data_IF_840092777313
#
_entry.id   IF_840092777313
#
_cell.length_a   1.000
_cell.length_b   1.000
_cell.length_c   1.000
_cell.angle_alpha   90.00
_cell.angle_beta   90.00
_cell.angle_gamma   90.00
#
_symmetry.space_group_name_H-M   'P 1'
#
loop_
_entity.id
_entity.type
_entity.pdbx_description
1 polymer ?
#
# COMPACT_ATOMS: atom_id res chain seq x y z
N UNK A 1 11.81 31.43 18.04
CA UNK A 1 10.70 31.50 19.07
C UNK A 1 9.05 31.41 17.95
N UNK A 2 8.50 32.08 17.58
CA UNK A 2 7.53 31.94 16.18
C UNK A 2 7.61 30.87 15.44
N UNK A 3 8.57 30.66 14.84
CA UNK A 3 8.72 29.37 13.80
C UNK A 3 9.03 28.18 14.48
N UNK A 4 9.27 27.78 15.52
CA UNK A 4 9.37 26.65 16.47
C UNK A 4 7.55 26.42 16.41
N UNK A 5 7.08 27.02 17.07
CA UNK A 5 5.33 26.93 17.94
C UNK A 5 4.80 27.19 16.18
N UNK A 6 4.91 27.61 15.17
CA UNK A 6 4.24 27.15 14.15
C UNK A 6 4.68 25.59 13.11
N UNK A 7 5.85 25.09 13.09
CA UNK A 7 6.58 23.86 13.12
C UNK A 7 5.81 22.89 13.69
N UNK A 8 5.80 22.87 15.14
CA UNK A 8 4.99 21.99 15.90
C UNK A 8 3.57 22.49 15.82
N UNK A 9 2.70 23.34 15.53
CA UNK A 9 1.16 23.12 15.21
C UNK A 9 0.91 22.42 13.71
N UNK A 10 1.86 22.93 12.68
CA UNK A 10 1.85 22.07 11.88
C UNK A 10 2.02 20.62 11.95
N UNK A 11 2.45 20.12 12.44
CA UNK A 11 2.94 18.87 12.98
C UNK A 11 1.75 18.01 13.59
N UNK A 12 1.29 18.77 14.62
CA UNK A 12 0.10 18.23 15.49
C UNK A 12 -1.21 18.24 14.25
N UNK A 13 -1.48 19.00 13.70
CA UNK A 13 -2.44 19.62 12.77
C UNK A 13 -2.46 18.01 11.87
N UNK A 14 -1.37 17.74 11.40
CA UNK A 14 -1.00 16.94 10.26
C UNK A 14 -1.36 15.43 10.89
N UNK A 15 -1.02 15.08 12.19
CA UNK A 15 -1.06 13.90 12.77
C UNK A 15 -2.56 13.87 12.83
N UNK A 16 -3.09 14.93 13.52
CA UNK A 16 -4.80 14.54 13.77
C UNK A 16 -5.60 14.15 12.57
N UNK A 17 -5.17 14.94 11.66
CA UNK A 17 -5.75 14.94 10.35
C UNK A 17 -5.81 13.54 9.89
N UNK A 18 -3.97 13.00 9.89
CA UNK A 18 -3.89 11.75 9.29
C UNK A 18 -4.91 10.65 10.05
N UNK A 19 -5.14 10.53 11.94
CA UNK A 19 -5.47 9.83 12.58
C UNK A 19 -7.23 10.04 12.14
N UNK A 20 -7.96 10.48 11.32
CA UNK A 20 -9.01 11.22 11.06
C UNK A 20 -9.44 10.24 9.90
N UNK A 21 -8.15 10.01 9.57
CA UNK A 21 -8.55 8.84 7.95
C UNK A 21 -9.09 7.74 8.68
N UNK A 22 -9.94 6.86 8.13
CA UNK A 22 -10.20 5.49 8.53
C UNK A 22 -9.35 4.66 7.50
N UNK A 23 -8.76 4.00 7.61
CA UNK A 23 -6.85 3.20 7.11
C UNK A 23 -7.57 1.56 7.77
N UNK A 24 -8.30 1.16 8.04
CA UNK A 24 -8.54 -0.16 8.59
C UNK A 24 -9.33 -0.35 7.19
N UNK A 25 -8.57 -2.00 6.65
CA UNK A 25 -8.99 -2.76 5.57
C UNK A 25 -8.47 -2.29 4.73
N UNK A 26 -7.30 -1.40 4.69
CA UNK A 26 -6.15 -0.89 3.32
C UNK A 26 -5.50 -1.90 3.23
N UNK A 27 -4.83 -2.04 1.84
CA UNK A 27 -3.44 -2.06 1.53
C UNK A 27 -2.81 -1.21 1.27
N UNK A 28 -1.45 -1.20 1.07
CA UNK A 28 -0.40 -0.37 0.96
C UNK A 28 -1.00 0.31 -0.04
N UNK A 29 -1.37 0.07 -1.31
CA UNK A 29 -1.69 0.76 -2.55
C UNK A 29 -2.80 2.14 -2.24
N UNK A 30 -3.94 1.36 -1.52
CA UNK A 30 -5.35 1.93 -1.06
C UNK A 30 -4.81 2.79 -0.08
N UNK A 31 -4.54 1.90 0.74
CA UNK A 31 -3.77 3.32 2.17
C UNK A 31 -3.04 4.52 1.47
N UNK A 32 -2.28 4.42 0.26
CA UNK A 32 -1.45 5.81 0.06
C UNK A 32 -2.64 6.23 -0.99
N UNK A 33 -3.36 5.73 -1.73
CA UNK A 33 -4.42 5.95 -2.77
C UNK A 33 -5.24 7.22 -2.02
N UNK A 34 -5.52 6.81 -0.42
CA UNK A 34 -6.39 7.20 0.33
C UNK A 34 -6.40 8.52 1.28
N UNK A 35 -4.97 8.01 1.68
CA UNK A 35 -4.47 9.59 2.03
C UNK A 35 -4.31 10.84 1.25
N UNK A 36 -3.58 10.33 -0.10
CA UNK A 36 -3.29 11.55 -0.58
C UNK A 36 -4.67 11.65 -1.86
N UNK A 37 -5.42 11.61 -1.29
CA UNK A 37 -6.99 12.09 -2.17
C UNK A 37 -7.20 13.35 -1.07
N UNK A 38 -6.81 13.53 0.02
CA UNK A 38 -6.98 14.46 0.92
C UNK A 38 -6.04 15.22 0.79
N UNK A 39 -4.34 15.30 0.33
CA UNK A 39 -3.19 15.80 0.24
C UNK A 39 -2.80 15.37 -0.91
N UNK A 40 -2.71 17.09 -1.60
CA UNK A 40 -1.29 17.21 -2.50
C UNK A 40 -0.05 17.04 -1.97
N UNK A 41 0.36 15.80 -2.38
CA UNK A 41 1.73 14.80 -2.20
C UNK A 41 2.99 16.00 -2.43
N UNK A 42 4.11 16.17 -1.26
CA UNK A 42 4.91 16.76 -0.97
C UNK A 42 6.18 16.90 -2.19
N UNK A 43 6.61 18.24 -2.55
CA UNK A 43 7.66 17.63 -3.81
C UNK A 43 9.07 17.41 -3.28
N UNK A 44 9.41 17.57 -2.24
CA UNK A 44 10.57 17.11 -1.17
C UNK A 44 10.19 15.57 -0.75
N UNK A 45 11.51 14.93 -1.17
CA UNK A 45 11.33 13.79 -0.75
C UNK A 45 10.76 13.35 0.90
N UNK A 46 11.99 14.13 1.85
CA UNK A 46 12.08 14.25 3.04
C UNK A 46 10.78 14.48 3.54
N UNK A 47 9.50 15.21 2.84
CA UNK A 47 8.92 16.08 3.46
C UNK A 47 7.73 14.62 3.19
N UNK A 48 7.52 13.70 2.00
CA UNK A 48 7.25 12.86 1.98
C UNK A 48 7.23 11.62 2.79
N UNK A 49 8.65 11.23 3.39
CA UNK A 49 9.25 10.13 3.76
C UNK A 49 8.44 10.45 5.49
N UNK A 50 8.65 11.59 6.20
CA UNK A 50 7.56 12.15 7.40
C UNK A 50 6.73 11.92 7.27
N UNK A 51 5.94 11.81 6.11
CA UNK A 51 4.30 11.91 6.28
C UNK A 51 3.62 10.58 5.88
N UNK A 52 4.57 9.49 5.46
CA UNK A 52 4.73 7.95 5.35
C UNK A 52 5.11 7.48 6.47
N UNK A 53 6.05 7.42 7.88
CA UNK A 53 6.20 7.24 8.69
C UNK A 53 4.89 7.71 9.54
N UNK A 54 4.31 8.65 9.67
CA UNK A 54 3.21 9.06 10.21
C UNK A 54 1.65 8.27 10.22
N UNK A 55 1.81 8.04 8.70
CA UNK A 55 0.67 7.12 7.95
C UNK A 55 0.51 5.76 8.63
N UNK A 56 1.96 5.02 8.39
CA UNK A 56 2.28 3.64 8.76
C UNK A 56 2.06 3.56 9.89
N UNK A 57 2.80 4.44 11.07
CA UNK A 57 1.70 4.54 12.66
C UNK A 57 0.87 4.62 12.80
N UNK A 58 0.11 5.50 12.23
CA UNK A 58 -1.34 5.38 12.23
C UNK A 58 -2.35 4.07 11.76
N UNK A 59 -1.64 3.84 10.61
CA UNK A 59 -2.30 2.18 10.01
C UNK A 59 -1.79 1.43 10.75
N UNK A 60 -1.15 1.42 11.46
CA UNK A 60 -0.77 0.15 12.24
C UNK A 60 -1.67 0.07 13.95
N UNK A 61 -1.55 0.96 14.20
CA UNK A 61 -2.40 1.31 15.56
C UNK A 61 -4.02 1.17 14.86
N UNK A 62 -4.53 1.77 14.32
CA UNK A 62 -5.86 1.20 13.65
C UNK A 62 -5.92 -0.39 13.51
N UNK A 63 -5.04 -1.15 12.91
CA UNK A 63 -4.98 -2.42 12.95
C UNK A 63 -4.91 -2.92 13.87
N UNK A 64 -4.53 -3.05 14.58
CA UNK A 64 -4.05 -3.52 16.39
C UNK A 64 -5.06 -2.97 17.22
N UNK A 65 -5.98 -1.98 17.07
CA UNK A 65 -6.99 -2.15 17.52
C UNK A 65 -8.53 -2.86 17.28
N UNK A 66 -8.24 -2.89 15.36
CA UNK A 66 -9.12 -3.95 14.82
C UNK A 66 -9.15 -5.43 15.08
N UNK A 67 -7.83 -5.72 15.34
CA UNK A 67 -7.47 -7.20 15.64
C UNK A 67 -8.03 -7.73 16.72
N UNK A 68 -7.79 -6.54 18.29
CA UNK A 68 -7.77 -6.64 19.09
C UNK A 68 -9.86 -6.71 19.53
N UNK A 69 -10.76 -5.77 18.45
CA UNK A 69 -12.12 -5.75 18.63
C UNK A 69 -12.88 -7.37 17.97
N UNK A 70 -12.63 -7.59 16.76
CA UNK A 70 -12.18 -9.05 15.66
C UNK A 70 -12.57 -10.10 17.09
N UNK A 71 -11.05 -10.04 18.16
CA UNK A 71 -10.86 -10.94 18.87
C UNK A 71 -11.73 -11.05 19.84
N UNK A 72 -12.59 -10.07 20.15
CA UNK A 72 -13.41 -9.60 21.33
C UNK A 72 -15.00 -10.51 20.86
N UNK A 73 -15.26 -10.27 19.29
CA UNK A 73 -16.64 -10.05 19.13
C UNK A 73 -16.75 -11.77 18.49
N UNK A 74 -15.26 -12.45 18.22
CA UNK A 74 -15.31 -13.81 18.08
C UNK A 74 -15.53 -14.97 19.40
N UNK A 75 -14.87 -14.21 20.35
CA UNK A 75 -14.60 -14.71 21.60
C UNK A 75 -16.22 -14.76 22.72
N UNK A 76 -17.05 -13.51 22.12
CA UNK A 76 -18.81 -13.57 22.64
C UNK A 76 -19.30 -14.34 21.77
N UNK A 77 -18.79 -14.35 20.21
CA UNK A 77 -19.80 -15.15 19.45
C UNK A 77 -19.68 -16.82 19.91
N UNK A 78 -18.47 -17.12 20.65
CA UNK A 78 -18.07 -18.51 20.91
C UNK A 78 -18.50 -18.70 21.83
N UNK A 79 -18.84 -17.43 22.74
CA UNK A 79 -19.63 -18.26 24.19
C UNK A 79 -21.07 -18.11 24.30
N UNK A 80 -21.50 -17.45 23.22
CA UNK A 80 -22.86 -17.65 22.65
C UNK A 80 -23.53 -19.01 22.50
N UNK A 81 -22.59 -19.23 20.85
CA UNK A 81 -22.98 -20.50 20.25
C UNK A 81 -22.48 -21.78 21.24
N UNK A 82 -21.60 -21.85 22.26
CA UNK A 82 -21.26 -22.74 23.34
C UNK A 82 -22.90 -23.03 24.14
N UNK A 83 -23.90 -22.46 23.83
CA UNK A 83 -25.24 -22.73 24.22
C UNK A 83 -26.15 -23.24 23.50
N UNK A 84 -26.05 -23.80 21.95
CA UNK A 84 -26.72 -24.45 21.00
C UNK A 84 -26.16 -25.37 20.19
N UNK A 85 -26.50 -26.36 19.90
CA UNK A 85 -25.74 -27.38 18.67
C UNK A 85 -26.53 -26.77 16.89
N UNK A 86 -25.41 -26.28 16.95
CA UNK A 86 -25.74 -26.21 15.63
C UNK A 86 -24.79 -27.13 14.46
N UNK A 87 -25.30 -27.84 13.61
CA UNK A 87 -25.16 -28.38 12.13
C UNK A 87 -24.23 -28.07 11.47
N UNK A 88 -23.03 -28.45 11.08
CA UNK A 88 -21.81 -27.34 10.12
C UNK A 88 -22.33 -27.88 8.72
N UNK A 89 -22.26 -27.23 8.47
CA UNK A 89 -22.12 -27.23 6.44
C UNK A 89 -20.63 -26.38 6.16
N UNK A 90 -19.55 -27.19 5.98
CA UNK A 90 -18.33 -26.81 5.49
C UNK A 90 -18.16 -26.57 4.21
N UNK A 91 -18.58 -25.30 3.87
CA UNK A 91 -17.83 -24.52 2.52
C UNK A 91 -16.64 -24.87 2.32
N UNK A 92 -15.82 -25.56 1.99
CA UNK A 92 -14.37 -25.65 1.58
C UNK A 92 -14.01 -25.09 0.26
N UNK A 93 -13.85 -23.50 0.44
CA UNK A 93 -13.23 -22.45 -0.14
C UNK A 93 -11.74 -22.81 -0.79
N UNK A 94 -11.60 -24.00 -2.17
CA UNK A 94 -10.28 -24.48 -2.33
C UNK A 94 -9.66 -23.44 -2.87
N UNK A 95 -8.54 -23.16 -2.15
CA UNK A 95 -7.41 -21.92 -2.59
C UNK A 95 -7.01 -22.46 -3.43
N UNK A 96 -7.23 -21.94 -5.14
CA UNK A 96 -6.89 -22.19 -6.67
C UNK A 96 -5.71 -20.53 -6.56
N UNK A 97 -4.57 -21.06 -6.62
CA UNK A 97 -3.30 -20.06 -6.77
C UNK A 97 -3.21 -19.40 -7.52
N UNK A 98 -4.36 -18.22 -8.09
CA UNK A 98 -4.24 -17.00 -8.33
C UNK A 98 -3.57 -15.98 -7.86
N UNK A 99 -1.78 -15.60 -8.13
CA UNK A 99 -0.98 -14.82 -8.02
C UNK A 99 -1.50 -13.48 -8.21
N UNK A 100 -2.88 -13.18 -9.12
CA UNK A 100 -3.34 -11.75 -9.80
C UNK A 100 -4.76 -11.84 -8.56
N UNK A 101 -4.52 -12.14 -7.46
CA UNK A 101 -5.63 -11.42 -6.53
C UNK A 101 -5.19 -10.55 -6.18
N UNK A 102 -6.38 -9.64 -5.62
CA UNK A 102 -6.73 -8.42 -5.03
C UNK A 102 -5.07 -8.05 -4.01
N UNK A 103 -4.74 -6.99 -3.73
CA UNK A 103 -3.65 -6.26 -2.84
C UNK A 103 -3.65 -6.92 -1.39
N UNK A 104 -2.62 -7.14 -0.98
CA UNK A 104 -2.68 -8.02 0.64
C UNK A 104 -3.03 -6.81 1.58
N UNK A 105 -4.36 -7.12 2.42
CA UNK A 105 -4.61 -5.70 3.27
C UNK A 105 -5.55 -5.78 4.32
N UNK A 106 -5.36 -5.26 5.22
CA UNK A 106 -5.98 -4.99 6.60
C UNK A 106 -5.16 -6.23 7.61
N UNK A 107 -6.01 -6.11 8.40
CA UNK A 107 -4.78 -7.19 9.48
C UNK A 107 -4.35 -8.40 8.78
N UNK A 108 -4.52 -9.13 7.59
CA UNK A 108 -3.77 -9.97 7.07
C UNK A 108 -2.19 -9.56 6.45
N UNK A 109 -2.13 -8.19 6.00
CA UNK A 109 -1.35 -7.36 5.90
C UNK A 109 -0.26 -7.05 6.77
N UNK A 110 -1.19 -6.38 8.23
CA UNK A 110 -0.35 -6.24 9.47
C UNK A 110 0.69 -7.63 9.96
N UNK A 111 -0.34 -8.71 9.76
CA UNK A 111 0.41 -9.89 10.12
C UNK A 111 1.71 -10.43 9.49
N UNK A 112 1.72 -10.28 7.95
CA UNK A 112 3.41 -10.44 7.94
C UNK A 112 3.94 -9.35 7.49
N UNK A 113 4.21 -8.38 7.87
CA UNK A 113 5.00 -7.06 8.50
C UNK A 113 5.73 -7.27 9.69
N UNK A 114 7.16 -7.08 10.21
CA UNK A 114 7.58 -7.18 11.23
C UNK A 114 7.27 -5.83 12.03
N UNK A 115 6.51 -4.40 11.57
CA UNK A 115 6.46 -3.23 11.98
C UNK A 115 6.23 -2.64 11.53
N UNK A 116 5.61 -1.14 11.63
CA UNK A 116 5.51 0.22 10.99
C UNK A 116 6.61 0.45 10.29
N UNK A 117 7.70 0.32 10.51
CA UNK A 117 9.27 0.32 9.18
C UNK A 117 9.32 0.09 8.10
N UNK A 118 8.77 -1.14 8.35
CA UNK A 118 8.56 -1.97 7.05
C UNK A 118 7.86 -1.49 5.95
N UNK A 119 6.47 -1.01 6.95
CA UNK A 119 5.14 -0.67 6.23
C UNK A 119 5.50 0.79 5.09
N UNK A 120 6.27 1.96 5.87
CA UNK A 120 6.37 2.87 5.83
C UNK A 120 7.53 2.68 4.38
N UNK A 121 8.39 1.48 4.65
CA UNK A 121 9.41 1.51 3.43
C UNK A 121 8.56 0.71 1.87
N UNK A 122 7.63 0.09 2.11
CA UNK A 122 7.02 -0.41 1.41
C UNK A 122 6.13 0.40 0.79
N UNK A 123 5.29 1.40 1.44
CA UNK A 123 4.76 2.51 0.77
C UNK A 123 5.73 3.79 -0.02
N UNK A 124 7.00 3.77 0.83
CA UNK A 124 7.59 4.88 -0.19
C UNK A 124 8.35 3.89 -1.50
N UNK A 125 7.96 3.09 -1.63
CA UNK A 125 8.93 1.96 -2.58
C UNK A 125 7.47 1.96 -3.65
N UNK A 126 6.03 1.96 -3.42
CA UNK A 126 5.24 1.63 -4.02
C UNK A 126 5.01 2.66 -4.69
N UNK A 127 4.85 4.21 -4.06
CA UNK A 127 5.57 5.53 -4.57
C UNK A 127 6.23 5.40 -5.93
N UNK A 128 7.53 4.97 -5.53
CA UNK A 128 8.61 5.50 -6.52
C UNK A 128 8.42 4.37 -7.84
N UNK A 129 7.47 3.64 -7.47
CA UNK A 129 7.13 2.17 -8.78
C UNK A 129 6.34 3.42 -9.58
N UNK A 130 5.07 3.84 -8.68
CA UNK A 130 3.86 4.76 -9.39
C UNK A 130 4.48 5.69 -10.33
N UNK A 131 6.04 6.04 -9.82
CA UNK A 131 6.47 6.98 -10.72
C UNK A 131 7.17 6.62 -11.82
N UNK A 132 7.89 5.69 -11.27
CA UNK A 132 8.64 5.27 -12.85
C UNK A 132 7.80 4.49 -13.46
N UNK A 133 6.81 3.91 -13.75
CA UNK A 133 5.76 3.71 -14.41
C UNK A 133 4.97 4.36 -15.34
N UNK A 134 4.67 5.93 -14.68
CA UNK A 134 3.74 6.72 -14.92
C UNK A 134 4.22 8.38 -15.34
N UNK A 135 5.48 8.53 -14.94
CA UNK A 135 6.18 9.74 -15.15
C UNK A 135 6.33 9.82 -16.69
N UNK A 136 6.45 11.02 -17.65
CA UNK A 136 6.83 10.79 -18.97
C UNK A 136 8.48 10.28 -19.09
N UNK A 137 8.69 9.03 -18.65
CA UNK A 137 9.75 8.40 -18.75
C UNK A 137 9.92 7.82 -20.18
N UNK A 138 10.77 7.65 -20.63
CA UNK A 138 11.04 6.82 -22.11
C UNK A 138 10.98 5.35 -21.24
N UNK A 139 10.29 4.22 -22.21
CA UNK A 139 9.65 2.88 -22.12
C UNK A 139 11.31 2.24 -21.23
N UNK A 140 12.01 2.12 -22.03
CA UNK A 140 13.27 1.44 -21.57
C UNK A 140 13.51 2.17 -20.32
N UNK A 141 12.93 3.22 -19.49
CA UNK A 141 13.49 3.18 -18.61
C UNK A 141 12.55 3.30 -17.37
N UNK A 142 11.57 2.52 -17.64
CA UNK A 142 10.69 1.82 -16.64
C UNK A 142 10.92 0.76 -15.96
N UNK A 143 10.57 0.60 -14.94
CA UNK A 143 10.97 -0.69 -13.73
C UNK A 143 10.04 -1.50 -14.32
N UNK A 144 10.64 -2.82 -14.64
CA UNK A 144 10.39 -4.00 -14.49
C UNK A 144 10.05 -4.69 -13.35
N UNK A 145 8.90 -5.76 -13.09
CA UNK A 145 8.42 -6.57 -11.64
C UNK A 145 9.94 -6.99 -11.09
N UNK A 146 10.79 -7.43 -12.14
CA UNK A 146 11.91 -8.62 -11.69
C UNK A 146 12.78 -7.28 -11.15
N UNK A 147 13.05 -5.70 -11.64
CA UNK A 147 14.08 -5.15 -11.39
C UNK A 147 13.63 -4.61 -10.29
N UNK A 148 12.18 -4.24 -9.79
CA UNK A 148 11.46 -3.88 -8.74
C UNK A 148 11.63 -4.63 -7.67
N UNK A 149 11.33 -5.74 -7.97
CA UNK A 149 11.77 -6.99 -6.73
C UNK A 149 12.58 -7.09 -6.36
N UNK A 150 14.15 -6.88 -7.06
CA UNK A 150 15.59 -7.16 -6.86
C UNK A 150 15.75 -5.43 -6.20
N UNK A 151 15.42 -4.33 -6.51
CA UNK A 151 15.45 -3.16 -5.77
C UNK A 151 14.67 -3.50 -3.99
N UNK A 152 13.98 -4.04 -3.77
CA UNK A 152 13.33 -4.66 -2.35
C UNK A 152 13.44 -5.76 -1.57
N UNK A 153 14.69 -5.98 -2.18
CA UNK A 153 14.79 -7.52 -1.57
C UNK A 153 15.57 -6.92 -0.10
N UNK A 154 15.97 -6.64 0.28
CA UNK A 154 16.46 -6.01 1.86
C UNK A 154 15.08 -5.83 2.00
N UNK A 155 13.87 -5.11 1.81
CA UNK A 155 12.91 -5.38 2.97
C UNK A 155 12.57 -6.94 3.11
N UNK A 156 12.53 -7.90 1.87
CA UNK A 156 12.79 -9.15 2.04
C UNK A 156 13.59 -10.04 3.16
N UNK A 157 14.72 -9.37 3.36
CA UNK A 157 15.52 -10.17 4.66
C UNK A 157 15.05 -9.35 5.64
N UNK A 158 14.57 -8.09 6.11
CA UNK A 158 14.06 -7.39 7.24
C UNK A 158 12.77 -7.93 7.32
N UNK A 159 12.11 -8.79 6.91
CA UNK A 159 11.08 -9.77 7.29
C UNK A 159 11.12 -11.22 7.95
N UNK A 160 12.29 -11.33 7.66
CA UNK A 160 12.67 -12.72 8.09
C UNK A 160 13.57 -12.49 9.14
N UNK A 161 13.64 -11.26 9.77
CA UNK A 161 14.47 -11.30 10.88
C UNK A 161 13.59 -11.12 12.28
N UNK A 162 12.02 -10.74 11.77
CA UNK A 162 11.46 -10.28 12.75
C UNK A 162 10.38 -12.17 12.96
N UNK A 163 10.54 -13.22 12.16
CA UNK A 163 10.10 -14.26 12.13
C UNK A 163 10.97 -15.23 12.91
N UNK A 164 11.87 -15.17 13.93
CA UNK A 164 12.52 -15.83 15.10
C UNK A 164 12.38 -17.45 15.38
N UNK A 165 10.74 -17.77 14.95
CA UNK A 165 10.31 -18.65 15.76
C UNK A 165 10.36 -20.05 14.55
N UNK A 166 10.23 -19.45 13.24
CA UNK A 166 9.94 -20.88 11.94
C UNK A 166 9.11 -19.75 11.07
N UNK A 167 10.07 -20.36 9.95
CA UNK A 167 9.14 -20.19 8.17
C UNK A 167 9.93 -19.51 7.38
N UNK A 168 10.37 -20.63 6.43
CA UNK A 168 10.68 -20.16 4.85
C UNK A 168 9.67 -19.54 4.25
N UNK A 169 8.10 -19.56 4.96
CA UNK A 169 7.39 -18.70 4.58
C UNK A 169 7.48 -17.45 4.64
N UNK A 170 7.87 -16.75 5.32
CA UNK A 170 8.23 -15.27 5.72
C UNK A 170 8.44 -14.48 4.16
N UNK A 171 9.81 -14.84 3.95
CA UNK A 171 10.31 -14.00 2.45
C UNK A 171 9.24 -14.76 1.32
N UNK A 172 8.28 -15.69 1.42
CA UNK A 172 7.71 -15.98 -0.21
C UNK A 172 6.16 -15.60 0.08
N UNK A 173 5.61 -15.15 2.05
CA UNK A 173 4.22 -13.89 2.09
C UNK A 173 4.80 -12.79 1.84
N UNK A 174 5.98 -12.44 1.86
CA UNK A 174 6.64 -10.78 1.51
C UNK A 174 6.65 -10.52 0.13
N UNK A 175 7.63 -11.53 -0.81
CA UNK A 175 7.47 -11.62 -2.16
C UNK A 175 5.84 -11.32 -2.93
N UNK A 176 5.38 -12.27 -2.35
CA UNK A 176 3.65 -12.14 -2.70
C UNK A 176 3.37 -10.80 -2.34
N UNK A 177 3.17 -10.17 -1.39
CA UNK A 177 2.82 -8.78 -0.96
C UNK A 177 3.50 -7.77 -2.38
N UNK A 178 4.78 -7.81 -2.12
CA UNK A 178 5.66 -6.71 -3.52
C UNK A 178 4.96 -7.26 -4.69
N UNK A 179 4.98 -8.58 -5.33
CA UNK A 179 4.28 -9.04 -6.76
C UNK A 179 2.58 -8.43 -6.65
N UNK A 180 2.26 -8.43 -5.65
CA UNK A 180 0.38 -7.69 -5.99
C UNK A 180 0.27 -6.35 -5.65
N UNK A 181 1.37 -5.44 -4.93
CA UNK A 181 1.51 -4.39 -4.87
C UNK A 181 1.90 -3.98 -6.45
N UNK A 182 3.09 -4.71 -7.04
CA UNK A 182 3.32 -4.00 -8.58
C UNK A 182 2.40 -4.18 -9.23
N UNK A 183 1.66 -5.29 -8.93
CA UNK A 183 0.49 -5.67 -10.33
C UNK A 183 -0.50 -5.00 -9.91
N UNK A 184 -1.20 -4.27 -9.03
CA UNK A 184 -2.15 -3.27 -8.64
C UNK A 184 -1.78 -1.94 -8.56
N UNK A 185 -0.32 -1.37 -9.29
CA UNK A 185 0.09 -0.30 -9.26
C UNK A 185 0.16 -0.22 -10.70
N UNK A 186 0.62 -1.42 -11.24
CA UNK A 186 1.21 -1.34 -12.65
C UNK A 186 -0.44 -1.59 -13.56
N UNK A 187 -1.43 -1.66 -13.16
CA UNK A 187 -3.05 -1.64 -13.81
C UNK A 187 -3.98 -0.54 -13.43
N UNK A 188 -3.70 -0.67 -12.32
CA UNK A 188 -4.02 1.53 -11.87
C UNK A 188 -3.42 2.65 -11.82
N UNK A 189 -4.01 3.37 -12.29
CA UNK A 189 -3.41 4.67 -12.56
C UNK A 189 -4.19 5.77 -11.82
N UNK A 190 -3.47 6.06 -10.10
CA UNK A 190 -3.58 6.76 -9.28
C UNK A 190 -2.98 8.28 -9.29
N UNK A 191 -4.07 9.64 -9.41
CA UNK A 191 -3.65 10.36 -9.85
C UNK A 191 -2.87 11.13 -8.56
N UNK A 192 -3.83 10.92 -7.25
CA UNK A 192 -3.57 11.39 -6.11
C UNK A 192 -1.80 11.30 -5.57
N UNK A 193 -1.21 10.02 -6.68
CA UNK A 193 0.56 9.47 -6.30
C UNK A 193 1.22 10.94 -7.75
N UNK A 194 0.54 11.19 -8.06
CA UNK A 194 1.42 12.28 -9.10
C UNK A 194 2.44 13.36 -8.42
N UNK A 195 3.63 12.78 -8.40
CA UNK A 195 4.42 13.68 -7.78
C UNK A 195 5.24 14.84 -8.84
N UNK A 196 5.05 14.52 -10.05
CA UNK A 196 5.62 15.30 -11.34
C UNK A 196 4.80 16.69 -11.85
N UNK A 197 3.74 16.70 -11.60
CA UNK A 197 2.75 17.54 -11.80
C UNK A 197 2.74 19.06 -10.53
N UNK A 198 3.95 19.24 -11.02
CA UNK A 198 3.80 20.79 -10.56
C UNK A 198 4.05 21.84 -11.36
N UNK A 199 2.73 22.77 -10.86
CA UNK A 199 1.84 23.84 -11.77
C UNK A 199 3.25 24.76 -11.79
N UNK A 200 3.84 24.91 -12.60
CA UNK A 200 4.77 26.51 -12.68
C UNK A 200 4.36 27.52 -11.91
N UNK A 201 4.83 28.08 -10.69
CA UNK A 201 4.55 29.02 -9.90
C UNK A 201 4.85 30.14 -10.99
N UNK A 202 3.44 30.51 -11.51
CA UNK A 202 3.90 31.83 -12.83
C UNK A 202 2.75 31.46 -13.99
N UNK A 203 2.47 30.21 -14.52
CA UNK A 203 1.92 29.91 -15.65
C UNK A 203 -0.02 29.75 -15.20
N UNK A 204 -0.40 31.04 -15.40
CA UNK A 204 -2.01 31.19 -15.33
C UNK A 204 -2.45 30.79 -16.71
N UNK A 205 -1.92 30.27 -17.51
CA UNK A 205 -2.60 30.23 -19.20
C UNK A 205 -2.56 28.45 -18.73
N UNK A 206 -3.51 27.99 -18.97
CA UNK A 206 -4.11 26.62 -19.06
C UNK A 206 -3.15 25.57 -19.26
N UNK A 207 -2.93 25.05 -19.21
CA UNK A 207 -1.79 23.34 -19.74
C UNK A 207 -2.77 22.66 -19.57
N UNK A 208 -3.98 22.36 -20.97
CA UNK A 208 -4.57 21.11 -20.95
C UNK A 208 -3.80 19.53 -20.77
N UNK A 209 -4.10 18.96 -19.45
CA UNK A 209 -3.21 17.55 -19.93
C UNK A 209 -4.02 17.10 -21.01
N UNK A 210 -3.65 16.49 -21.96
CA UNK A 210 -4.38 15.27 -22.66
C UNK A 210 -5.16 14.68 -22.23
N UNK A 211 -6.82 14.79 -22.02
CA UNK A 211 -7.30 14.18 -21.43
C UNK A 211 -7.42 12.25 -21.97
N UNK A 212 -6.03 11.85 -22.29
CA UNK A 212 -6.27 10.51 -23.00
C UNK A 212 -4.68 10.10 -22.71
N UNK A 213 -4.40 9.40 -21.43
CA UNK A 213 -3.28 8.68 -21.80
C UNK A 213 -4.12 7.14 -22.88
N UNK A 214 -2.82 6.52 -23.25
CA UNK A 214 -3.66 5.17 -24.33
C UNK A 214 -3.93 4.25 -23.20
N UNK A 215 -4.94 3.95 -23.05
CA UNK A 215 -5.21 2.89 -22.37
C UNK A 215 -4.47 1.81 -22.90
N UNK A 216 -3.68 0.90 -22.34
CA UNK A 216 -2.70 0.16 -22.97
C UNK A 216 -3.72 -1.09 -23.42
N UNK A 217 -4.02 -1.16 -25.14
CA UNK A 217 -4.75 -2.32 -25.27
C UNK A 217 -3.58 -3.58 -25.20
N UNK A 218 -4.30 -4.24 -23.84
CA UNK A 218 -3.77 -5.83 -24.03
C UNK A 218 -3.57 -6.72 -25.08
N UNK A 219 -2.90 -6.19 -26.09
CA UNK A 219 -2.58 -7.00 -27.06
C UNK A 219 -2.38 -8.21 -27.10
N UNK A 220 -3.13 -9.34 -26.93
CA UNK A 220 -3.12 -11.06 -26.77
C UNK A 220 -1.97 -11.14 -27.75
N UNK A 221 -0.98 -11.66 -27.60
CA UNK A 221 0.10 -12.38 -28.38
C UNK A 221 -1.25 -13.94 -28.00
N UNK A 222 -1.81 -14.00 -29.34
CA UNK A 222 -2.41 -15.49 -30.31
C UNK A 222 -0.84 -15.51 -30.88
N UNK A 223 0.18 -16.23 -30.25
CA UNK A 223 0.91 -17.19 -31.42
C UNK A 223 0.47 -18.45 -32.17
N UNK A 224 -0.06 -18.04 -33.31
CA UNK A 224 -0.11 -19.40 -34.26
C UNK A 224 1.55 -19.21 -34.61
N UNK A 225 1.61 -20.98 -34.50
CA UNK A 225 2.62 -21.40 -35.59
C UNK A 225 2.42 -23.10 -34.66
N UNK A 226 1.78 -23.66 -35.24
CA UNK A 226 2.45 -25.01 -36.04
C UNK A 226 1.17 -25.90 -36.49
#
# INVERSE_FOLDING_TARGET
VEAEEDFSLSQTLRLEFLNSVRLVGTGVVSCLAKVFQNFQIPSDLHKINRLLEGTAQIWWRQHEQAEREDGALFQEAFQECARGPRTLGEVRSEATGDEEGPEVSGVQLMRRLADHDVLQQLMLSAIFLHWSLYAPLPPSRRLTRSQWLEMNAGILEAGENAAHAGGRGSSEAMRQILCRIYHTVNLCFFPQLQIWLHKAPGTSGGWSVPATLPMRNVEGTGAQDV
#
